data_IF_420883432589
#
_entry.id   IF_420883432589
#
_cell.length_a   1.000
_cell.length_b   1.000
_cell.length_c   1.000
_cell.angle_alpha   90.00
_cell.angle_beta   90.00
_cell.angle_gamma   90.00
#
_symmetry.space_group_name_H-M   'P 1'
#
loop_
_entity.id
_entity.type
_entity.pdbx_description
1 polymer ?
#
# COMPACT_ATOMS: atom_id res chain seq x y z
N UNK A 1 10.37 -4.52 -18.99
CA UNK A 1 9.41 -3.88 -19.81
C UNK A 1 8.93 -4.13 -18.43
N UNK A 2 8.51 -2.56 -17.54
CA UNK A 2 7.94 -2.26 -16.63
C UNK A 2 6.23 -1.98 -17.48
N UNK A 3 5.31 -2.67 -16.57
CA UNK A 3 3.89 -2.82 -16.89
C UNK A 3 4.05 -1.59 -16.77
N UNK A 4 3.19 -0.76 -17.80
CA UNK A 4 2.19 0.34 -17.83
C UNK A 4 1.50 0.57 -16.59
N UNK A 5 2.28 1.65 -15.67
CA UNK A 5 1.56 1.62 -14.13
C UNK A 5 0.46 1.48 -13.45
N UNK A 6 -0.40 0.08 -13.65
CA UNK A 6 -1.43 -0.49 -13.43
C UNK A 6 -1.29 -1.55 -12.18
N UNK A 7 -1.80 -1.60 -11.43
CA UNK A 7 -2.02 -2.62 -9.97
C UNK A 7 -1.85 -4.12 -10.77
N UNK A 8 -0.82 -5.34 -10.46
CA UNK A 8 -1.02 -6.48 -10.82
C UNK A 8 -2.40 -6.95 -10.69
N UNK A 9 -2.98 -6.81 -9.93
CA UNK A 9 -4.49 -7.38 -9.88
C UNK A 9 -5.69 -6.94 -10.80
N UNK A 10 -5.25 -5.71 -11.32
CA UNK A 10 -6.14 -5.18 -12.37
C UNK A 10 -5.76 -5.89 -13.57
N UNK A 11 -4.60 -5.51 -13.99
CA UNK A 11 -4.25 -6.59 -14.91
C UNK A 11 -4.73 -7.62 -14.97
N UNK A 12 -4.56 -9.11 -14.31
CA UNK A 12 -4.66 -10.14 -14.07
C UNK A 12 -6.06 -10.55 -14.19
N UNK A 13 -7.28 -9.49 -13.41
CA UNK A 13 -8.39 -9.43 -13.56
C UNK A 13 -9.10 -10.16 -15.10
N UNK A 14 -8.22 -9.35 -15.96
CA UNK A 14 -8.38 -8.55 -17.72
C UNK A 14 -8.10 -9.53 -18.54
N UNK A 15 -6.84 -11.00 -17.74
CA UNK A 15 -6.36 -11.75 -18.40
C UNK A 15 -7.08 -13.03 -18.68
N UNK A 16 -7.60 -13.99 -19.79
CA UNK A 16 -8.46 -15.25 -19.24
C UNK A 16 -7.83 -16.13 -18.16
N UNK A 17 -8.71 -16.88 -17.42
CA UNK A 17 -8.09 -17.47 -16.46
C UNK A 17 -6.70 -18.70 -16.82
N UNK A 18 -7.29 -19.40 -18.12
CA UNK A 18 -6.38 -20.32 -19.39
C UNK A 18 -5.23 -19.29 -19.38
N UNK A 19 -4.42 -18.36 -19.31
CA UNK A 19 -3.72 -17.70 -20.22
C UNK A 19 -2.63 -17.11 -18.90
N UNK A 20 -3.62 -16.87 -18.03
CA UNK A 20 -2.67 -16.03 -16.41
C UNK A 20 -1.35 -16.62 -16.15
N UNK A 21 -1.32 -17.89 -16.22
CA UNK A 21 -0.20 -18.27 -15.50
C UNK A 21 1.28 -17.83 -16.74
N UNK A 22 0.69 -18.25 -18.00
CA UNK A 22 1.42 -17.91 -19.07
C UNK A 22 2.15 -16.32 -18.76
N UNK A 23 1.47 -15.46 -18.91
CA UNK A 23 1.46 -13.95 -18.42
C UNK A 23 2.39 -14.15 -17.23
N UNK A 24 2.57 -14.70 -16.20
CA UNK A 24 2.60 -14.55 -14.68
C UNK A 24 4.15 -15.02 -14.92
N UNK A 25 4.75 -15.91 -16.07
CA UNK A 25 5.79 -16.31 -15.80
C UNK A 25 6.86 -15.62 -16.64
N UNK A 26 6.87 -14.39 -16.83
CA UNK A 26 7.51 -13.37 -17.39
C UNK A 26 7.42 -12.11 -16.51
N UNK A 27 6.56 -11.59 -15.63
CA UNK A 27 6.50 -10.70 -14.86
C UNK A 27 7.85 -11.27 -13.41
N UNK A 28 8.68 -9.87 -13.28
CA UNK A 28 9.81 -9.57 -12.66
C UNK A 28 9.69 -8.96 -11.65
N UNK A 29 8.85 -7.78 -11.83
CA UNK A 29 8.57 -6.70 -10.83
C UNK A 29 7.07 -6.40 -11.00
N UNK A 30 6.37 -6.21 -9.87
CA UNK A 30 5.12 -6.14 -9.51
C UNK A 30 4.64 -5.07 -8.73
N UNK A 31 3.51 -4.00 -8.93
CA UNK A 31 2.97 -3.39 -7.86
C UNK A 31 1.42 -3.95 -8.00
N UNK A 32 1.58 -4.23 -6.34
CA UNK A 32 -0.48 -4.28 -6.10
C UNK A 32 -0.88 -3.14 -5.41
N UNK A 33 -1.99 -3.33 -5.28
CA UNK A 33 -2.97 -2.54 -4.31
C UNK A 33 -3.45 -2.82 -3.40
N UNK A 34 -3.73 -2.90 -1.56
CA UNK A 34 -4.23 -3.08 -0.95
C UNK A 34 -5.92 -3.15 -1.63
N UNK A 35 -6.75 -3.88 -0.95
CA UNK A 35 -8.39 -3.79 -1.18
C UNK A 35 -9.54 -3.98 -0.14
N UNK A 36 -10.45 -3.66 -0.21
CA UNK A 36 -11.54 -3.79 0.48
C UNK A 36 -12.11 -5.07 0.14
N UNK A 37 -13.00 -5.33 1.10
CA UNK A 37 -13.81 -6.94 1.29
C UNK A 37 -14.88 -7.11 0.28
N UNK A 38 -15.33 -6.07 -0.53
CA UNK A 38 -16.04 -6.05 -1.55
C UNK A 38 -15.09 -6.43 -2.95
N UNK A 39 -14.25 -5.75 -3.09
CA UNK A 39 -13.42 -6.36 -4.35
C UNK A 39 -11.88 -7.59 -4.22
N UNK A 40 -12.30 -7.78 -2.76
CA UNK A 40 -11.93 -9.47 -2.81
C UNK A 40 -12.38 -10.77 -3.38
N UNK A 41 -13.55 -10.36 -3.68
CA UNK A 41 -14.30 -11.58 -4.52
C UNK A 41 -13.94 -11.47 -5.91
N UNK A 42 -13.31 -10.16 -6.32
CA UNK A 42 -13.26 -10.80 -7.69
C UNK A 42 -11.54 -10.31 -7.77
N UNK A 43 -10.81 -10.01 -7.22
CA UNK A 43 -9.19 -9.79 -6.51
C UNK A 43 -8.94 -11.21 -6.53
N UNK A 44 -9.27 -12.02 -5.37
CA UNK A 44 -8.50 -13.48 -5.42
C UNK A 44 -8.81 -14.46 -5.94
N UNK A 45 -9.90 -14.68 -6.97
CA UNK A 45 -10.19 -15.60 -8.52
C UNK A 45 -8.72 -15.49 -9.29
N UNK A 46 -8.37 -13.96 -9.20
CA UNK A 46 -7.39 -13.72 -10.67
C UNK A 46 -6.03 -13.92 -9.72
N UNK A 47 -5.70 -14.26 -8.50
CA UNK A 47 -4.66 -14.49 -8.02
C UNK A 47 -4.21 -15.53 -7.59
N UNK A 48 -5.06 -15.94 -6.81
CA UNK A 48 -4.80 -17.69 -5.39
C UNK A 48 -4.09 -18.70 -5.94
N UNK A 49 -4.40 -19.01 -7.90
CA UNK A 49 -3.99 -20.31 -8.25
C UNK A 49 -2.93 -19.88 -8.90
N UNK A 50 -2.31 -18.49 -9.33
CA UNK A 50 -1.00 -18.06 -10.40
C UNK A 50 -0.08 -18.31 -9.07
N UNK A 51 1.00 -18.97 -9.66
CA UNK A 51 2.19 -18.83 -9.01
C UNK A 51 3.06 -17.49 -10.28
N UNK A 52 3.45 -16.51 -9.59
CA UNK A 52 4.82 -15.50 -10.20
C UNK A 52 6.26 -16.23 -9.80
N UNK A 53 6.80 -17.02 -10.74
CA UNK A 53 8.18 -17.40 -10.17
C UNK A 53 9.29 -16.46 -10.15
N UNK A 54 9.11 -15.94 -11.36
CA UNK A 54 10.25 -14.57 -11.45
C UNK A 54 9.80 -13.41 -10.49
N UNK A 55 9.04 -12.77 -9.94
CA UNK A 55 8.90 -12.19 -8.79
C UNK A 55 10.12 -12.42 -8.13
N UNK A 56 10.95 -11.08 -8.10
CA UNK A 56 11.48 -10.79 -6.78
C UNK A 56 11.22 -9.71 -6.11
N UNK A 57 10.74 -8.76 -6.74
CA UNK A 57 10.63 -6.99 -5.81
C UNK A 57 9.05 -6.99 -6.28
N UNK A 58 8.80 -6.77 -5.32
CA UNK A 58 6.91 -6.25 -5.15
C UNK A 58 6.89 -4.86 -4.43
N UNK A 59 6.41 -3.88 -5.11
CA UNK A 59 5.64 -2.76 -4.68
C UNK A 59 4.14 -2.99 -3.99
N UNK A 60 3.94 -2.99 -2.62
CA UNK A 60 2.58 -2.70 -2.04
C UNK A 60 2.26 -1.17 -2.22
N UNK A 61 1.11 -1.03 -2.39
CA UNK A 61 0.65 0.24 -2.41
C UNK A 61 -0.56 -0.03 -1.30
N UNK A 62 -0.36 0.73 -0.33
CA UNK A 62 -1.75 0.76 0.75
C UNK A 62 -2.54 1.81 0.31
N UNK A 63 -4.05 0.91 -0.12
CA UNK A 63 -4.86 1.84 -0.66
C UNK A 63 -6.01 1.78 0.65
N UNK A 64 -6.56 3.04 0.90
CA UNK A 64 -7.81 2.89 2.30
C UNK A 64 -8.71 3.28 2.14
N UNK A 65 -10.02 2.23 2.13
CA UNK A 65 -11.30 2.62 1.56
C UNK A 65 -12.05 2.86 2.61
N UNK A 66 -12.36 4.55 3.14
CA UNK A 66 -12.88 4.68 4.48
C UNK A 66 -12.28 4.57 5.75
N UNK A 67 -11.87 5.70 6.68
CA UNK A 67 -11.32 5.79 7.85
C UNK A 67 -12.16 5.22 9.06
N UNK A 68 -13.62 4.72 8.75
CA UNK A 68 -13.86 4.82 10.01
C UNK A 68 -14.28 3.09 10.25
N UNK A 69 -13.92 2.31 9.64
CA UNK A 69 -14.49 0.59 9.59
C UNK A 69 -13.18 -0.02 9.30
N UNK A 70 -13.19 -0.87 10.65
CA UNK A 70 -12.07 -2.04 10.57
C UNK A 70 -12.22 -2.74 9.72
N UNK A 71 -12.76 -2.84 8.55
CA UNK A 71 -12.60 -3.63 7.11
C UNK A 71 -10.96 -3.55 6.70
N UNK A 72 -10.35 -4.13 7.69
CA UNK A 72 -8.69 -4.15 7.65
C UNK A 72 -8.10 -4.46 6.19
N UNK A 73 -6.96 -3.96 5.98
CA UNK A 73 -6.32 -4.06 4.46
C UNK A 73 -6.34 -5.38 4.22
N UNK A 74 -7.18 -5.89 3.22
CA UNK A 74 -6.67 -7.39 2.54
C UNK A 74 -5.24 -7.29 1.52
N UNK A 75 -4.04 -7.39 2.08
CA UNK A 75 -3.27 -7.86 0.80
C UNK A 75 -3.40 -9.15 0.18
N UNK A 76 -3.37 -8.93 -1.32
CA UNK A 76 -3.85 -10.54 -1.82
C UNK A 76 -2.81 -10.97 -1.33
N UNK A 77 -3.18 -12.38 -1.37
CA UNK A 77 -2.76 -13.92 -1.24
C UNK A 77 -1.63 -14.11 -2.86
N UNK A 78 -0.12 -13.84 -2.64
CA UNK A 78 0.15 -13.97 -3.98
C UNK A 78 0.86 -15.02 -3.40
N UNK A 79 1.24 -16.11 -4.58
CA UNK A 79 2.71 -17.22 -4.77
C UNK A 79 3.44 -16.79 -5.72
N UNK A 80 4.64 -16.03 -4.55
CA UNK A 80 6.03 -15.40 -5.16
C UNK A 80 7.03 -16.17 -4.21
N UNK A 81 7.17 -17.40 -5.21
CA UNK A 81 8.55 -18.55 -4.57
C UNK A 81 9.51 -18.01 -3.92
N UNK A 82 9.63 -16.66 -4.92
CA UNK A 82 11.59 -15.93 -5.09
C UNK A 82 11.21 -14.58 -4.86
N UNK A 83 10.22 -14.07 -3.73
CA UNK A 83 10.36 -12.88 -3.48
C UNK A 83 11.15 -12.60 -2.46
N UNK A 84 11.85 -11.52 -2.80
CA UNK A 84 13.07 -11.05 -1.73
C UNK A 84 13.17 -9.67 -1.26
N UNK A 85 12.84 -8.43 -1.61
CA UNK A 85 12.75 -7.23 -1.58
C UNK A 85 10.93 -6.61 -1.67
N UNK A 86 10.50 -6.30 -0.53
CA UNK A 86 9.30 -5.74 -0.76
C UNK A 86 9.16 -4.24 -0.31
N UNK A 87 9.03 -3.21 -1.26
CA UNK A 87 9.00 -1.58 -1.38
C UNK A 87 7.24 -1.59 -0.57
N UNK A 88 7.27 -0.49 0.14
CA UNK A 88 5.48 -0.45 0.66
C UNK A 88 5.89 1.07 0.23
N UNK A 89 4.94 1.82 -0.68
CA UNK A 89 4.99 2.63 -1.83
C UNK A 89 4.30 3.35 -1.47
N UNK A 90 3.97 5.12 -1.36
CA UNK A 90 2.81 5.73 -0.89
C UNK A 90 1.40 5.54 -2.32
N UNK A 91 0.31 5.64 -1.58
CA UNK A 91 -0.60 5.84 -2.34
C UNK A 91 -0.84 7.03 -2.80
N UNK A 92 -1.98 7.61 -4.20
CA UNK A 92 -2.59 8.44 -4.49
C UNK A 92 -3.56 9.44 -3.33
N UNK A 93 -3.78 8.49 -2.23
CA UNK A 93 -4.85 8.98 -1.25
C UNK A 93 -3.84 9.57 0.12
N UNK A 94 -4.54 9.32 1.27
CA UNK A 94 -3.53 10.20 2.37
C UNK A 94 -2.48 9.66 2.57
N UNK A 95 -1.55 11.08 2.65
CA UNK A 95 -0.63 10.52 2.66
C UNK A 95 0.21 9.94 4.45
N UNK A 96 -0.42 9.44 5.05
CA UNK A 96 0.30 8.70 6.27
C UNK A 96 -1.16 7.78 6.84
N UNK A 97 -0.79 6.69 7.26
CA UNK A 97 -1.38 5.54 8.01
C UNK A 97 -1.69 5.94 9.03
N UNK A 98 -2.89 5.77 9.97
CA UNK A 98 -3.12 5.60 11.58
C UNK A 98 -2.07 4.29 11.88
N UNK A 99 -2.14 4.99 13.43
CA UNK A 99 -1.36 3.59 14.24
C UNK A 99 -2.01 1.64 13.99
N UNK A 100 -3.03 1.84 13.88
CA UNK A 100 -3.44 0.29 13.95
C UNK A 100 -3.34 0.08 12.55
N UNK A 101 -3.91 0.90 11.28
CA UNK A 101 -3.33 0.45 10.15
C UNK A 101 -1.92 0.04 10.01
N UNK A 102 -1.28 0.81 10.45
CA UNK A 102 0.47 0.52 10.72
C UNK A 102 0.10 -1.11 11.71
N UNK A 103 0.32 -1.66 12.70
CA UNK A 103 -0.15 -2.48 13.18
C UNK A 103 -0.58 -3.66 12.30
N UNK A 104 -1.48 -3.42 11.91
CA UNK A 104 -1.93 -4.21 11.29
C UNK A 104 -1.29 -4.86 9.79
N UNK A 105 -0.67 -3.80 8.90
CA UNK A 105 0.75 -3.77 7.73
C UNK A 105 1.87 -5.07 8.67
N UNK A 106 2.33 -4.33 9.39
CA UNK A 106 3.27 -5.49 10.06
C UNK A 106 3.26 -6.47 10.60
N UNK A 107 1.71 -6.39 11.22
CA UNK A 107 1.72 -8.33 11.18
C UNK A 107 1.32 -9.18 10.65
N UNK A 108 1.04 -8.39 9.30
CA UNK A 108 0.54 -9.37 7.91
C UNK A 108 2.26 -9.48 7.03
N UNK A 109 2.93 -9.00 7.14
CA UNK A 109 4.14 -8.67 6.17
C UNK A 109 5.13 -9.85 6.60
N UNK A 110 5.53 -10.73 7.56
CA UNK A 110 5.91 -11.68 8.21
C UNK A 110 5.03 -12.73 7.41
N UNK A 111 4.05 -12.74 7.49
CA UNK A 111 2.73 -14.27 7.40
C UNK A 111 3.22 -14.41 5.96
N UNK A 112 2.93 -13.53 5.00
CA UNK A 112 2.64 -13.39 3.38
C UNK A 112 3.85 -13.90 2.98
N UNK A 113 5.39 -13.00 3.16
CA UNK A 113 6.40 -12.94 2.92
C UNK A 113 7.14 -13.41 3.62
N UNK A 114 7.38 -14.58 4.08
CA UNK A 114 8.29 -15.29 5.13
C UNK A 114 9.89 -14.94 5.04
N UNK A 115 10.13 -14.91 3.38
CA UNK A 115 11.74 -15.22 3.23
C UNK A 115 12.21 -13.86 2.94
N UNK A 116 11.72 -12.93 2.78
CA UNK A 116 11.95 -11.54 2.68
C UNK A 116 13.37 -11.38 2.96
N UNK A 117 14.23 -10.43 2.03
CA UNK A 117 15.10 -10.39 2.75
C UNK A 117 15.37 -8.39 2.87
N UNK A 118 14.54 -8.13 2.30
CA UNK A 118 14.91 -6.39 1.91
C UNK A 118 13.18 -6.15 2.38
N UNK A 119 13.34 -5.21 3.49
CA UNK A 119 11.77 -4.46 3.17
C UNK A 119 12.23 -2.97 3.05
N UNK A 120 11.81 -2.10 2.42
CA UNK A 120 12.12 -0.53 1.99
C UNK A 120 10.18 0.25 2.87
N UNK A 121 10.03 1.15 3.25
CA UNK A 121 9.03 2.01 3.63
C UNK A 121 9.06 3.69 2.97
N UNK A 122 8.65 3.85 2.02
CA UNK A 122 8.72 5.26 1.30
C UNK A 122 7.47 5.53 1.95
N UNK A 123 6.43 5.55 3.04
CA UNK A 123 5.83 6.42 3.87
C UNK A 123 6.32 7.10 4.72
N UNK A 124 6.12 8.37 4.84
CA UNK A 124 6.62 9.30 5.60
C UNK A 124 6.38 8.60 7.31
N UNK A 125 7.20 7.90 7.97
CA UNK A 125 6.99 7.25 8.74
C UNK A 125 7.18 7.93 10.22
N UNK A 126 6.71 9.13 10.50
CA UNK A 126 7.12 9.99 11.30
C UNK A 126 6.69 9.67 12.81
N UNK A 127 5.71 8.61 12.71
CA UNK A 127 5.30 8.48 13.99
C UNK A 127 4.71 6.98 14.25
N UNK A 128 5.95 6.11 13.35
CA UNK A 128 5.22 4.73 13.60
C UNK A 128 6.37 3.70 13.17
N UNK A 129 7.58 3.87 13.71
CA UNK A 129 8.66 2.66 13.57
C UNK A 129 8.59 1.31 14.65
N UNK A 130 7.62 1.78 15.81
CA UNK A 130 7.32 0.66 16.61
C UNK A 130 6.57 -0.43 16.13
N UNK A 131 5.50 -0.05 15.25
CA UNK A 131 5.35 -1.76 14.46
C UNK A 131 5.89 -2.33 13.75
N UNK A 132 7.18 -1.81 13.43
CA UNK A 132 8.16 -2.68 12.90
C UNK A 132 9.71 -3.50 14.10
N UNK A 133 9.06 -3.00 15.17
CA UNK A 133 10.26 -3.80 15.67
C UNK A 133 10.46 -5.23 16.00
N UNK A 134 9.21 -6.00 16.03
CA UNK A 134 9.21 -7.15 15.53
C UNK A 134 9.81 -8.19 14.48
N UNK A 135 10.05 -7.10 13.38
CA UNK A 135 10.26 -7.68 12.34
C UNK A 135 11.18 -8.92 12.80
N UNK A 136 11.65 -8.68 13.19
CA UNK A 136 13.77 -9.04 13.76
C UNK A 136 13.22 -10.37 14.38
N UNK A 137 12.12 -10.73 14.80
CA UNK A 137 11.81 -11.87 15.00
C UNK A 137 11.23 -13.13 14.51
N UNK A 138 10.08 -12.86 13.75
CA UNK A 138 9.56 -12.74 12.96
C UNK A 138 9.83 -13.62 11.27
N UNK A 139 10.77 -12.46 10.80
CA UNK A 139 11.42 -12.67 9.78
C UNK A 139 12.81 -12.62 10.10
N UNK A 140 13.35 -13.88 9.74
CA UNK A 140 14.78 -14.43 10.59
C UNK A 140 15.57 -14.08 9.48
N UNK A 141 15.53 -14.00 7.61
CA UNK A 141 16.27 -13.89 6.63
C UNK A 141 15.95 -12.77 6.44
N UNK A 142 15.49 -11.51 7.35
CA UNK A 142 15.64 -10.15 6.68
C UNK A 142 17.18 -9.56 7.05
N UNK A 143 17.44 -9.04 6.34
CA UNK A 143 18.73 -8.47 6.13
C UNK A 143 18.73 -7.09 5.91
N UNK A 144 18.10 -6.45 5.29
CA UNK A 144 18.11 -5.19 5.58
C UNK A 144 16.25 -4.34 5.81
N UNK A 145 16.09 -3.30 6.41
CA UNK A 145 14.88 -2.98 7.01
C UNK A 145 15.09 -0.94 6.62
N UNK A 146 14.38 -0.49 5.55
CA UNK A 146 15.05 0.91 5.48
C UNK A 146 13.87 2.22 5.37
N UNK A 147 13.12 2.69 6.26
CA UNK A 147 12.26 3.89 6.05
C UNK A 147 13.21 5.03 4.67
N UNK A 148 11.96 5.31 4.09
CA UNK A 148 12.09 6.88 4.06
C UNK A 148 12.44 8.01 5.06
N UNK A 149 13.19 9.04 4.51
CA UNK A 149 13.67 9.97 5.51
C UNK A 149 12.48 11.25 5.90
N UNK A 150 12.53 11.41 6.97
CA UNK A 150 11.77 12.24 7.86
C UNK A 150 11.96 13.11 7.36
N UNK A 151 10.03 13.32 6.45
CA UNK A 151 10.37 15.06 6.20
C UNK A 151 9.79 15.82 7.44
N UNK A 152 10.60 16.90 7.84
CA UNK A 152 10.74 17.39 8.60
C UNK A 152 9.98 18.44 8.62
N UNK A 153 9.09 18.37 10.12
CA UNK A 153 7.84 19.07 10.10
C UNK A 153 7.31 20.60 9.86
N UNK A 154 8.87 21.02 9.66
CA UNK A 154 8.61 22.26 8.71
C UNK A 154 8.01 22.16 7.41
N UNK A 155 7.77 21.10 6.41
CA UNK A 155 7.26 21.30 5.36
C UNK A 155 5.87 21.02 5.13
N UNK A 156 5.01 20.55 6.46
CA UNK A 156 3.63 20.74 6.44
C UNK A 156 2.87 21.90 6.69
N UNK A 157 3.67 22.68 7.16
CA UNK A 157 2.94 24.03 7.47
C UNK A 157 2.64 25.21 6.21
N UNK A 158 3.35 25.08 5.19
CA UNK A 158 2.80 25.64 3.96
C UNK A 158 1.51 25.18 2.84
N UNK A 159 1.00 24.18 3.63
CA UNK A 159 -0.51 23.78 3.03
C UNK A 159 -1.82 23.54 3.71
N UNK A 160 -1.65 24.42 4.41
CA UNK A 160 -2.76 24.78 5.56
C UNK A 160 -3.19 26.23 5.41
N UNK A 161 -2.55 27.18 4.69
CA UNK A 161 -2.53 28.52 4.73
C UNK A 161 -3.19 28.97 2.78
N UNK A 162 -4.43 28.71 2.86
CA UNK A 162 -5.32 29.32 2.10
C UNK A 162 -6.80 29.09 2.02
N UNK A 163 -7.49 30.44 2.16
CA UNK A 163 -8.61 30.64 2.08
C UNK A 163 -9.86 30.08 3.33
N UNK A 164 -9.76 31.00 4.31
CA UNK A 164 -11.54 32.00 4.26
C UNK A 164 -11.58 32.72 5.57
N UNK A 165 -11.27 33.81 5.22
CA UNK A 165 -11.68 35.19 5.65
C UNK A 165 -12.32 36.20 4.21
N UNK A 166 -13.78 35.44 4.52
CA UNK A 166 -14.37 36.50 3.33
C UNK A 166 -15.31 37.36 4.40
N UNK A 167 -15.13 37.71 5.70
CA UNK A 167 -16.34 38.56 6.23
C UNK A 167 -17.34 39.65 5.58
N UNK A 168 -17.96 38.85 4.37
CA UNK A 168 -19.26 40.19 3.98
C UNK A 168 -20.23 40.26 5.12
N UNK A 169 -20.25 40.81 5.73
CA UNK A 169 -21.50 41.31 6.28
C UNK A 169 -22.47 42.06 5.35
N UNK A 170 -23.94 42.00 4.78
CA UNK A 170 -24.48 42.23 4.39
C UNK A 170 -25.67 42.87 5.26
N UNK A 171 -25.42 43.87 6.13
CA UNK A 171 -26.65 44.56 7.40
C UNK A 171 -28.01 44.71 6.00
N UNK A 172 -28.85 44.28 6.19
CA UNK A 172 -30.25 44.78 5.25
C UNK A 172 -30.72 46.16 6.15
N UNK A 173 -30.86 46.99 5.58
CA UNK A 173 -32.10 48.16 5.71
C UNK A 173 -32.78 48.49 4.31
N UNK A 174 -34.03 47.73 4.97
CA UNK A 174 -35.45 47.62 3.98
C UNK A 174 -36.10 48.83 5.00
N UNK A 175 -35.95 50.49 4.14
CA UNK A 175 -37.12 51.42 4.36
C UNK A 175 -38.45 51.56 3.40
N UNK A 176 -39.64 51.35 4.26
CA UNK A 176 -40.76 51.57 3.34
C UNK A 176 -40.68 53.19 3.77
#
# INVERSE_FOLDING_TARGET
MEADGKPLDEVMINISPDRRQIYANFIKTATVTTYSQDTESVVKPALENVVFPQIHTLRLVPAFHNMDTEEGIRTPIFNMPNLQILHVDHSIGPNYLYPDQWDCLADQIPKLFPTLLDVQVEIPTILYIAGFDTFSEYMPHLESLEFAELLGLSDVEDTFSEDTDDDDLDDEDAHS
#
